data_IF_315232940339
#
_entry.id   IF_315232940339
#
_cell.length_a   1.000
_cell.length_b   1.000
_cell.length_c   1.000
_cell.angle_alpha   90.00
_cell.angle_beta   90.00
_cell.angle_gamma   90.00
#
_symmetry.space_group_name_H-M   'P 1'
#
loop_
_entity.id
_entity.type
_entity.pdbx_description
1 polymer ?
#
# COMPACT_ATOMS: atom_id res chain seq x y z
N UNK A 1 4.04 -15.27 20.49
CA UNK A 1 2.43 -15.23 19.29
C UNK A 1 1.30 -16.79 19.98
N UNK A 2 1.51 -17.51 20.74
CA UNK A 2 -0.01 -18.36 21.27
C UNK A 2 -0.51 -17.47 22.36
N UNK A 3 -0.23 -16.67 23.13
CA UNK A 3 -0.53 -15.28 23.96
C UNK A 3 -1.49 -14.45 23.21
N UNK A 4 -0.67 -13.71 22.14
CA UNK A 4 -1.58 -13.47 21.19
C UNK A 4 -2.78 -13.82 20.79
N UNK A 5 -2.67 -15.19 19.81
CA UNK A 5 -3.42 -15.61 19.59
C UNK A 5 -5.26 -15.96 20.31
N UNK A 6 -4.24 -16.36 21.41
CA UNK A 6 -5.85 -16.14 22.75
C UNK A 6 -6.42 -15.23 23.04
N UNK A 7 -5.66 -14.07 23.19
CA UNK A 7 -6.12 -13.17 23.57
C UNK A 7 -6.82 -12.33 22.54
N UNK A 8 -6.58 -12.40 21.22
CA UNK A 8 -7.23 -12.18 19.72
C UNK A 8 -9.12 -12.61 19.61
N UNK A 9 -9.16 -13.91 20.46
CA UNK A 9 -10.13 -14.76 19.91
C UNK A 9 -11.23 -14.12 21.32
N UNK A 10 -10.38 -13.90 22.41
CA UNK A 10 -11.21 -13.19 23.50
C UNK A 10 -12.01 -12.49 22.94
N UNK A 11 -11.21 -10.91 22.71
CA UNK A 11 -11.07 -9.40 21.64
C UNK A 11 -12.01 -9.59 21.09
N UNK A 12 -12.40 -10.44 19.95
CA UNK A 12 -13.14 -10.82 19.01
C UNK A 12 -13.87 -11.10 19.37
N UNK A 13 -14.17 -12.01 20.52
CA UNK A 13 -15.53 -11.93 21.00
C UNK A 13 -16.51 -11.42 21.72
N UNK A 14 -15.83 -10.31 21.99
CA UNK A 14 -16.05 -9.08 22.95
C UNK A 14 -16.70 -8.20 21.90
N UNK A 15 -16.01 -7.78 20.60
CA UNK A 15 -15.99 -6.72 19.94
C UNK A 15 -16.92 -6.80 18.98
N UNK A 16 -17.85 -5.78 18.59
CA UNK A 16 -18.87 -6.12 17.72
C UNK A 16 -18.49 -5.08 16.43
N UNK A 17 -17.67 -5.44 15.90
CA UNK A 17 -17.19 -4.87 14.02
C UNK A 17 -18.25 -3.77 14.16
N UNK A 18 -19.30 -4.20 13.80
CA UNK A 18 -20.58 -2.76 13.77
C UNK A 18 -19.92 -1.34 14.56
N UNK A 19 -19.26 -1.26 15.15
CA UNK A 19 -18.79 -0.40 16.27
C UNK A 19 -18.15 0.42 15.51
N UNK A 20 -17.12 0.08 14.81
CA UNK A 20 -15.99 0.39 13.78
C UNK A 20 -16.87 0.97 12.17
N UNK A 21 -17.69 0.42 11.93
CA UNK A 21 -18.16 0.33 10.68
C UNK A 21 -19.48 -0.16 10.39
N UNK A 22 -20.92 1.05 10.22
CA UNK A 22 -22.03 -0.16 10.29
C UNK A 22 -22.20 -0.95 8.95
N UNK A 23 -22.58 -2.40 9.69
CA UNK A 23 -22.66 -3.53 9.17
C UNK A 23 -21.35 -4.35 8.75
N UNK A 24 -20.74 -3.51 9.34
CA UNK A 24 -18.78 -4.52 8.98
C UNK A 24 -19.28 -5.73 10.36
N UNK A 25 -18.72 -7.03 9.34
CA UNK A 25 -19.18 -8.56 10.31
C UNK A 25 -17.58 -8.99 10.29
N UNK A 26 -16.71 -9.17 11.03
CA UNK A 26 -15.75 -10.54 11.09
C UNK A 26 -15.88 -11.28 10.06
N UNK A 27 -14.81 -11.64 8.90
CA UNK A 27 -14.60 -12.02 8.05
C UNK A 27 -14.29 -13.51 8.46
N UNK A 28 -13.59 -14.05 7.90
CA UNK A 28 -12.44 -14.97 8.12
C UNK A 28 -11.12 -14.63 8.39
N UNK A 29 -10.25 -15.16 9.14
CA UNK A 29 -8.84 -14.75 9.21
C UNK A 29 -7.79 -15.57 9.33
N UNK A 30 -6.60 -15.05 8.94
CA UNK A 30 -5.18 -15.68 8.97
C UNK A 30 -4.44 -14.98 9.37
N UNK A 31 -3.60 -15.40 10.69
CA UNK A 31 -2.37 -14.93 11.02
C UNK A 31 -0.95 -16.21 10.91
N UNK A 32 -0.09 -15.88 9.93
CA UNK A 32 0.76 -16.23 9.60
C UNK A 32 2.58 -15.70 10.16
N UNK A 33 3.01 -16.76 10.56
CA UNK A 33 4.59 -16.94 10.51
C UNK A 33 5.05 -18.01 9.31
N UNK A 34 6.42 -17.72 9.83
CA UNK A 34 7.38 -18.51 8.43
C UNK A 34 6.89 -19.96 8.35
N UNK A 35 6.47 -20.22 8.58
CA UNK A 35 6.12 -21.71 8.70
C UNK A 35 4.92 -22.78 9.05
N UNK A 36 3.71 -21.61 9.58
CA UNK A 36 2.65 -21.80 9.72
C UNK A 36 1.67 -20.44 10.08
N UNK A 37 0.59 -21.32 9.38
CA UNK A 37 -0.84 -19.99 9.26
C UNK A 37 -1.96 -20.62 10.38
N UNK A 38 -2.54 -19.66 10.98
CA UNK A 38 -3.76 -20.12 12.23
C UNK A 38 -4.59 -19.24 11.30
N UNK A 39 -5.49 -20.19 11.30
CA UNK A 39 -6.95 -19.80 10.46
C UNK A 39 -8.15 -19.75 11.51
N UNK A 40 -8.47 -18.60 11.00
CA UNK A 40 -9.85 -18.60 12.59
C UNK A 40 -11.34 -18.27 11.15
N UNK A 41 -12.61 -18.51 11.85
CA UNK A 41 -13.52 -18.58 11.33
C UNK A 41 -13.69 -18.58 9.67
N UNK A 42 -13.34 -19.58 9.05
CA UNK A 42 -13.35 -20.03 8.35
C UNK A 42 -14.48 -21.09 7.01
N UNK A 43 -15.45 -20.88 6.83
CA UNK A 43 -16.77 -21.94 6.90
C UNK A 43 -15.64 -23.64 6.42
N UNK A 44 -14.89 -23.81 5.63
CA UNK A 44 -14.68 -24.82 5.39
C UNK A 44 -14.10 -25.56 6.44
N UNK A 45 -13.69 -24.97 7.74
CA UNK A 45 -12.67 -25.31 8.30
C UNK A 45 -13.16 -25.51 10.03
N UNK A 46 -14.73 -25.78 9.80
CA UNK A 46 -15.92 -25.35 10.65
C UNK A 46 -15.58 -25.76 12.61
N UNK A 47 -14.34 -25.71 13.07
CA UNK A 47 -14.19 -25.72 14.59
C UNK A 47 -14.51 -24.14 15.27
N UNK A 48 -15.39 -24.23 15.77
CA UNK A 48 -15.87 -22.72 16.48
C UNK A 48 -14.94 -22.29 17.68
N UNK A 49 -14.50 -21.24 17.51
CA UNK A 49 -13.69 -20.49 18.59
C UNK A 49 -12.31 -21.07 18.46
N UNK A 50 -11.51 -21.46 17.95
CA UNK A 50 -10.32 -22.45 17.60
C UNK A 50 -9.78 -22.44 16.47
N UNK A 51 -8.42 -21.84 16.42
CA UNK A 51 -7.36 -21.69 15.36
C UNK A 51 -7.26 -23.39 14.38
N UNK A 52 -7.45 -22.97 12.84
CA UNK A 52 -7.59 -24.02 12.43
C UNK A 52 -5.71 -24.12 12.07
N UNK A 53 -4.68 -24.83 12.36
CA UNK A 53 -3.23 -24.67 11.79
C UNK A 53 -3.30 -25.15 10.72
N UNK A 54 -2.61 -24.67 9.42
CA UNK A 54 -1.94 -25.00 8.75
C UNK A 54 -0.12 -25.10 8.33
N UNK A 55 0.34 -26.00 7.32
CA UNK A 55 1.52 -25.30 6.91
C UNK A 55 1.18 -24.03 6.07
N UNK A 56 2.29 -23.12 5.96
CA UNK A 56 2.34 -21.91 5.04
C UNK A 56 2.35 -22.41 3.75
N UNK A 57 1.99 -21.32 3.04
CA UNK A 57 2.26 -21.57 1.30
C UNK A 57 2.43 -20.18 1.06
N UNK A 58 2.66 -20.11 -0.30
CA UNK A 58 2.86 -19.18 -0.55
C UNK A 58 1.19 -18.24 -1.30
N UNK A 59 0.59 -18.39 -0.79
CA UNK A 59 -0.87 -17.55 -0.55
C UNK A 59 -0.56 -16.98 0.52
N UNK A 60 0.03 -16.97 1.48
CA UNK A 60 0.03 -16.23 2.54
C UNK A 60 0.91 -15.76 2.82
N UNK A 61 1.23 -14.65 2.22
CA UNK A 61 2.27 -13.56 1.95
C UNK A 61 2.11 -11.97 2.26
N UNK A 62 2.60 -11.44 3.46
CA UNK A 62 1.84 -9.97 3.72
C UNK A 62 0.54 -9.70 4.64
N UNK A 63 0.51 -8.50 4.53
CA UNK A 63 -0.85 -8.48 5.03
C UNK A 63 -1.67 -7.83 4.06
N UNK A 64 -3.02 -8.13 3.50
CA UNK A 64 -3.51 -8.54 2.71
C UNK A 64 -4.56 -8.91 2.81
N UNK A 65 -6.36 -9.02 2.05
CA UNK A 65 -7.39 -9.85 2.01
C UNK A 65 -7.29 -10.37 0.55
N UNK A 66 -7.31 -12.09 0.72
CA UNK A 66 -7.32 -13.29 -0.17
C UNK A 66 -8.38 -13.94 -0.35
N UNK A 67 -8.81 -14.35 -1.65
CA UNK A 67 -9.84 -15.39 -1.64
C UNK A 67 -9.22 -16.33 -1.40
N UNK A 68 -9.33 -17.17 -0.15
CA UNK A 68 -8.89 -18.25 0.13
C UNK A 68 -10.04 -19.47 0.05
N UNK A 69 -9.81 -20.53 -0.52
CA UNK A 69 -10.68 -21.55 -0.47
C UNK A 69 -12.45 -21.03 -1.10
N UNK A 70 -12.41 -20.13 -1.91
CA UNK A 70 -13.90 -19.20 -2.33
C UNK A 70 -14.16 -18.77 -0.90
N UNK A 71 -13.32 -18.28 -0.17
CA UNK A 71 -14.27 -16.88 1.14
C UNK A 71 -12.92 -15.98 1.29
N UNK A 72 -13.31 -15.08 1.35
CA UNK A 72 -12.67 -13.55 1.48
C UNK A 72 -12.32 -13.78 3.06
N UNK A 73 -10.61 -13.74 2.96
CA UNK A 73 -10.23 -14.25 4.05
C UNK A 73 -8.57 -13.38 4.58
N UNK A 74 -9.04 -12.13 5.76
CA UNK A 74 -7.57 -11.26 6.25
C UNK A 74 -6.67 -12.51 6.48
N UNK A 75 -5.58 -11.65 5.75
CA UNK A 75 -4.00 -12.34 5.97
C UNK A 75 -3.34 -11.01 6.96
N UNK A 76 -2.91 -11.95 7.80
CA UNK A 76 -1.97 -10.51 8.71
C UNK A 76 0.06 -11.67 8.96
N UNK A 77 0.51 -11.06 8.34
CA UNK A 77 1.94 -11.49 8.71
C UNK A 77 2.31 -11.26 10.49
N UNK A 78 2.13 -12.18 11.62
CA UNK A 78 2.81 -11.82 12.68
C UNK A 78 4.50 -10.97 13.08
N UNK A 79 5.07 -11.56 12.07
CA UNK A 79 6.62 -11.14 12.22
C UNK A 79 6.94 -9.45 11.85
N UNK A 80 5.32 -8.85 11.30
CA UNK A 80 5.56 -7.67 11.12
C UNK A 80 5.04 -6.30 12.34
N UNK A 81 4.53 -7.48 13.00
CA UNK A 81 3.81 -5.91 14.06
C UNK A 81 4.28 -6.20 15.63
N UNK A 82 4.75 -5.96 16.25
CA UNK A 82 5.74 -5.74 17.69
C UNK A 82 4.68 -6.03 18.42
N UNK A 83 4.03 -4.87 18.32
CA UNK A 83 3.15 -5.44 19.92
C UNK A 83 1.65 -5.94 18.99
N UNK A 84 0.45 -5.98 20.62
CA UNK A 84 -0.60 -6.33 20.32
C UNK A 84 -1.46 -5.53 19.85
N UNK A 85 -1.09 -4.16 20.13
CA UNK A 85 -2.44 -2.83 19.57
C UNK A 85 -2.26 -2.92 17.84
N UNK A 86 -1.23 -2.99 17.62
CA UNK A 86 -1.08 -2.76 15.87
C UNK A 86 -1.35 -4.04 15.48
N UNK A 87 -1.13 -5.48 16.15
CA UNK A 87 -1.31 -6.54 14.95
C UNK A 87 -3.32 -6.72 15.87
N UNK A 88 -3.99 -6.31 16.50
CA UNK A 88 -5.26 -6.55 16.25
C UNK A 88 -5.86 -5.35 15.19
N UNK A 89 -5.01 -3.88 15.53
CA UNK A 89 -5.11 -2.96 14.54
C UNK A 89 -5.50 -3.46 13.04
N UNK A 90 -4.36 -3.92 12.49
CA UNK A 90 -4.03 -4.49 11.11
C UNK A 90 -4.98 -5.77 10.95
N UNK A 91 -5.00 -6.11 11.95
CA UNK A 91 -5.95 -7.66 11.51
C UNK A 91 -7.67 -7.37 11.41
N UNK A 92 -8.40 -6.04 12.08
CA UNK A 92 -9.12 -4.93 11.65
C UNK A 92 -9.46 -4.51 10.52
N UNK A 93 -8.03 -3.81 9.80
CA UNK A 93 -7.72 -2.99 8.80
C UNK A 93 -7.79 -4.27 7.43
N UNK A 94 -7.46 -5.29 7.84
CA UNK A 94 -7.43 -6.25 6.49
C UNK A 94 -8.91 -6.85 6.58
N UNK A 95 -9.42 -7.12 7.98
CA UNK A 95 -10.59 -7.48 7.81
C UNK A 95 -12.25 -6.50 7.03
N UNK A 96 -11.31 -5.40 7.05
CA UNK A 96 -11.85 -4.49 6.59
C UNK A 96 -11.94 -4.76 4.82
N UNK A 97 -10.91 -5.05 4.46
CA UNK A 97 -10.72 -4.71 3.02
C UNK A 97 -11.53 -5.92 2.65
N UNK A 98 -11.90 -7.08 3.15
CA UNK A 98 -12.49 -7.98 2.70
C UNK A 98 -13.99 -8.03 2.91
N UNK A 99 -14.91 -7.23 4.08
CA UNK A 99 -16.12 -6.49 4.14
C UNK A 99 -16.36 -5.44 2.71
N UNK A 100 -15.01 -4.76 1.80
CA UNK A 100 -15.34 -4.20 1.36
C UNK A 100 -15.29 -4.77 -0.78
N UNK A 101 -14.78 -6.09 -0.05
CA UNK A 101 -15.20 -7.02 -1.12
C UNK A 101 -16.03 -7.39 -1.71
N UNK A 102 -16.61 -7.99 0.02
CA UNK A 102 -18.29 -8.44 0.10
C UNK A 102 -19.35 -7.63 -0.21
N UNK A 103 -19.28 -5.80 -0.30
CA UNK A 103 -20.04 -4.91 -0.82
C UNK A 103 -19.49 -4.45 -2.09
N UNK A 104 -18.85 -5.05 -2.93
CA UNK A 104 -19.41 -5.07 -4.21
C UNK A 104 -17.83 -3.94 -4.82
N UNK A 105 -16.86 -3.52 -3.61
CA UNK A 105 -16.19 -2.56 -4.03
C UNK A 105 -15.30 -2.80 -5.40
N UNK A 106 -14.99 -1.44 -6.11
CA UNK A 106 -14.90 -1.72 -7.32
C UNK A 106 -13.60 -0.40 -8.06
N UNK A 107 -13.47 0.47 -6.30
CA UNK A 107 -12.74 1.93 -7.07
C UNK A 107 -11.48 1.76 -6.85
N UNK A 108 -10.70 0.80 -6.86
CA UNK A 108 -9.42 0.39 -7.38
C UNK A 108 -8.30 0.97 -7.82
N UNK A 109 -7.42 2.07 -7.28
CA UNK A 109 -6.66 2.36 -8.19
C UNK A 109 -5.39 1.96 -8.97
N UNK A 110 -4.81 2.28 -10.16
CA UNK A 110 -4.78 1.84 -11.30
C UNK A 110 -2.74 2.29 -10.26
N UNK A 111 -2.56 1.22 -9.76
CA UNK A 111 -0.75 1.34 -9.50
C UNK A 111 -0.15 1.27 -9.94
N UNK A 112 -0.35 1.49 -11.12
CA UNK A 112 1.27 2.00 -12.69
C UNK A 112 1.29 3.21 -12.33
N UNK A 113 0.49 4.30 -11.70
CA UNK A 113 0.27 5.30 -11.47
C UNK A 113 1.15 6.05 -10.40
N UNK A 114 1.43 5.44 -9.53
CA UNK A 114 1.86 5.55 -8.13
C UNK A 114 3.11 5.49 -8.18
N UNK A 115 3.89 4.47 -9.26
CA UNK A 115 5.21 4.45 -9.40
C UNK A 115 6.06 5.77 -10.21
N UNK A 116 4.80 6.43 -12.05
CA UNK A 116 5.17 6.95 -12.44
C UNK A 116 4.77 8.41 -11.77
N UNK A 117 4.29 8.73 -10.40
CA UNK A 117 3.80 9.63 -9.73
C UNK A 117 4.33 10.80 -10.04
N UNK A 118 4.18 12.15 -10.65
CA UNK A 118 5.23 13.23 -11.24
C UNK A 118 5.85 14.39 -9.51
N UNK A 119 6.93 14.10 -9.44
CA UNK A 119 7.59 14.70 -8.31
C UNK A 119 8.19 16.19 -8.87
N UNK A 120 7.45 16.70 -9.44
CA UNK A 120 7.70 18.22 -9.77
C UNK A 120 7.71 19.04 -8.47
N UNK A 121 8.62 19.77 -8.24
CA UNK A 121 8.71 21.19 -7.61
C UNK A 121 7.42 21.71 -6.97
N UNK A 122 6.37 22.13 -8.20
CA UNK A 122 5.42 22.64 -8.05
C UNK A 122 4.02 21.61 -7.38
N UNK A 123 4.28 20.54 -8.09
CA UNK A 123 2.97 19.19 -7.63
C UNK A 123 3.36 19.23 -5.90
N UNK A 124 4.60 19.31 -5.73
CA UNK A 124 5.17 18.77 -4.57
C UNK A 124 4.75 19.86 -3.14
N UNK A 125 4.50 20.84 -3.75
CA UNK A 125 4.53 22.56 -2.58
C UNK A 125 2.87 22.31 -2.67
N UNK A 126 1.95 22.44 -4.00
CA UNK A 126 0.95 22.18 -3.59
C UNK A 126 0.21 21.03 -2.26
N UNK A 127 0.51 19.68 -2.86
CA UNK A 127 0.50 18.82 -2.39
C UNK A 127 0.59 19.06 -0.88
N UNK A 128 2.22 19.54 -0.06
CA UNK A 128 2.47 19.82 1.08
C UNK A 128 1.16 21.03 1.61
N UNK A 129 1.16 21.84 1.09
CA UNK A 129 -0.24 22.72 1.45
C UNK A 129 -1.65 22.16 1.56
N UNK A 130 -2.09 21.61 0.71
CA UNK A 130 -2.99 20.98 0.80
C UNK A 130 -3.33 19.81 2.18
N UNK A 131 -2.53 18.64 2.34
CA UNK A 131 -2.38 17.78 3.23
C UNK A 131 -2.04 18.90 5.09
N UNK A 132 -1.65 20.10 4.78
CA UNK A 132 -1.41 20.83 5.92
C UNK A 132 -2.79 21.58 6.36
N UNK A 133 -3.49 21.86 4.82
CA UNK A 133 -5.03 22.33 5.49
C UNK A 133 -5.73 21.08 5.63
N UNK A 134 -5.57 20.16 5.18
CA UNK A 134 -6.74 18.67 5.65
C UNK A 134 -6.40 18.65 7.11
N UNK A 135 -5.01 18.59 7.61
CA UNK A 135 -4.78 18.34 9.27
C UNK A 135 -5.21 20.04 9.71
N UNK A 136 -5.35 20.88 9.65
CA UNK A 136 -5.75 21.72 10.51
C UNK A 136 -6.91 21.80 10.43
N UNK A 137 -7.79 21.60 9.25
CA UNK A 137 -9.24 21.48 9.05
C UNK A 137 -9.48 20.48 9.95
N UNK A 138 -9.27 19.26 10.73
CA UNK A 138 -9.75 18.33 11.48
C UNK A 138 -9.18 18.74 12.98
N UNK A 139 -7.93 19.66 13.00
CA UNK A 139 -7.78 20.60 14.63
C UNK A 139 -8.35 21.66 15.23
N UNK A 140 -8.91 21.97 13.76
CA UNK A 140 -10.18 23.42 14.01
C UNK A 140 -10.79 23.36 15.71
N UNK A 141 -10.47 24.28 16.34
CA UNK A 141 -11.89 24.62 17.50
C UNK A 141 -13.07 24.93 17.20
N UNK A 142 -13.14 25.26 16.03
CA UNK A 142 -14.20 26.28 15.55
C UNK A 142 -14.91 26.06 13.92
N UNK A 143 -15.68 25.79 13.54
CA UNK A 143 -16.74 25.69 12.36
C UNK A 143 -15.97 26.68 11.48
N UNK A 144 -15.91 28.19 11.67
CA UNK A 144 -15.50 28.85 11.10
C UNK A 144 -14.09 28.37 10.10
N UNK A 145 -13.80 28.41 11.52
CA UNK A 145 -11.17 28.19 10.60
C UNK A 145 -11.74 26.82 9.93
N UNK A 146 -12.65 25.48 10.34
CA UNK A 146 -12.52 24.25 9.91
C UNK A 146 -13.25 24.45 8.43
N UNK A 147 -14.27 25.16 7.96
CA UNK A 147 -14.99 25.62 6.74
C UNK A 147 -13.77 26.36 6.29
N UNK A 148 -13.06 27.64 6.48
CA UNK A 148 -11.81 28.15 5.98
C UNK A 148 -10.64 26.90 5.20
N UNK A 149 -10.71 26.15 6.57
CA UNK A 149 -9.34 24.87 5.89
C UNK A 149 -9.88 24.19 4.80
N UNK A 150 -10.91 23.80 5.03
CA UNK A 150 -11.49 22.64 4.16
C UNK A 150 -11.74 23.47 2.85
N UNK A 151 -12.30 24.47 2.53
CA UNK A 151 -12.24 25.47 1.19
C UNK A 151 -10.65 25.76 0.25
N UNK A 152 -10.22 25.84 1.47
CA UNK A 152 -8.28 25.43 1.15
C UNK A 152 -7.80 24.62 0.39
N UNK A 153 -8.01 23.28 1.51
CA UNK A 153 -7.44 22.43 1.11
C UNK A 153 -8.08 21.64 -0.44
N UNK A 154 -9.86 21.84 -0.44
CA UNK A 154 -10.24 21.39 -2.00
C UNK A 154 -10.05 22.30 -3.02
N UNK A 155 -9.82 23.81 -2.79
CA UNK A 155 -9.31 24.59 -4.01
C UNK A 155 -7.53 24.46 -4.52
N UNK A 156 -7.06 23.86 -3.44
CA UNK A 156 -5.28 23.32 -4.00
C UNK A 156 -5.25 21.93 -4.88
N UNK A 157 -6.27 20.95 -4.28
CA UNK A 157 -6.63 20.00 -5.21
C UNK A 157 -7.04 20.10 -5.99
N UNK A 158 -8.13 20.26 -6.68
CA UNK A 158 -8.59 21.01 -7.80
C UNK A 158 -7.97 21.89 -8.36
N UNK A 159 -6.84 22.37 -8.25
CA UNK A 159 -5.73 23.21 -8.94
C UNK A 159 -4.62 22.19 -8.80
N UNK A 160 -4.49 20.86 -8.38
CA UNK A 160 -3.59 19.82 -8.82
C UNK A 160 -4.34 18.76 -9.73
N UNK A 161 -5.80 18.95 -9.61
CA UNK A 161 -6.30 17.92 -10.82
C UNK A 161 -6.29 18.71 -12.62
N UNK A 162 -6.28 19.91 -12.39
CA UNK A 162 -5.92 20.51 -13.60
C UNK A 162 -4.38 20.38 -14.25
N UNK A 163 -3.47 19.87 -13.63
CA UNK A 163 -2.16 19.60 -13.89
C UNK A 163 -1.54 18.14 -13.84
N UNK A 164 -2.40 17.27 -13.27
CA UNK A 164 -1.99 16.02 -12.94
C UNK A 164 -3.14 15.01 -13.04
N UNK A 165 -4.05 14.96 -13.65
CA UNK A 165 -5.32 14.61 -13.73
C UNK A 165 -5.62 13.24 -13.38
N UNK A 166 -4.69 11.69 -13.90
CA UNK A 166 -4.95 10.22 -13.84
C UNK A 166 -4.00 10.25 -12.89
N UNK A 167 -2.91 10.72 -12.09
CA UNK A 167 -2.20 10.56 -11.10
C UNK A 167 -3.34 11.22 -9.78
N UNK A 168 -4.00 12.32 -9.61
CA UNK A 168 -4.60 12.94 -8.51
C UNK A 168 -6.11 11.74 -8.73
N UNK A 169 -6.27 11.11 -9.73
CA UNK A 169 -7.14 10.41 -9.87
C UNK A 169 -6.67 8.99 -8.93
N UNK A 170 -5.49 8.76 -9.04
CA UNK A 170 -4.57 7.65 -8.48
C UNK A 170 -5.09 7.88 -6.77
N UNK A 171 -4.40 9.24 -6.36
CA UNK A 171 -4.63 9.56 -5.28
C UNK A 171 -5.99 9.17 -4.33
N UNK A 172 -6.91 9.44 -5.04
CA UNK A 172 -8.11 9.85 -4.74
C UNK A 172 -8.86 8.02 -4.39
N UNK A 173 -8.60 7.35 -6.02
CA UNK A 173 -8.95 5.99 -5.28
C UNK A 173 -8.13 5.32 -4.19
N UNK A 174 -6.62 5.60 -4.28
CA UNK A 174 -6.53 4.67 -3.32
C UNK A 174 -6.83 5.23 -1.37
N UNK A 175 -6.89 6.50 -1.75
CA UNK A 175 -7.51 7.15 -0.35
C UNK A 175 -9.27 6.50 -0.35
N UNK A 176 -9.58 6.52 -1.25
CA UNK A 176 -11.01 5.56 -1.13
C UNK A 176 -10.74 3.95 -0.87
N UNK A 177 -10.08 3.46 -0.91
CA UNK A 177 -9.96 2.06 -0.74
C UNK A 177 -10.07 1.90 1.13
N UNK A 178 -8.03 3.16 0.98
CA UNK A 178 -7.12 2.76 2.38
C UNK A 178 -8.29 3.66 3.22
N UNK A 179 -8.40 4.46 3.22
CA UNK A 179 -9.37 5.46 4.13
C UNK A 179 -10.19 4.79 5.06
N UNK A 180 -11.09 4.39 4.47
CA UNK A 180 -12.20 3.56 5.61
C UNK A 180 -11.28 2.46 6.50
N UNK A 181 -10.53 1.75 5.52
CA UNK A 181 -9.33 0.79 6.14
C UNK A 181 -8.97 1.91 7.77
N UNK A 182 -8.36 2.29 7.50
CA UNK A 182 -6.97 3.35 8.55
C UNK A 182 -8.22 3.73 9.17
N UNK A 183 -9.29 4.15 9.00
CA UNK A 183 -10.37 4.56 10.10
C UNK A 183 -10.92 3.57 11.21
N UNK A 184 -11.46 2.22 10.62
CA UNK A 184 -11.32 1.58 11.54
C UNK A 184 -10.24 1.23 12.23
N UNK A 185 -9.00 0.70 11.51
CA UNK A 185 -8.07 0.50 11.77
C UNK A 185 -7.42 1.29 13.41
N UNK A 186 -7.61 2.50 13.09
CA UNK A 186 -7.10 3.64 14.23
C UNK A 186 -8.61 3.62 15.60
N UNK A 187 -9.61 3.13 15.13
CA UNK A 187 -11.12 2.58 16.55
C UNK A 187 -9.98 1.27 16.90
N UNK A 188 -10.09 0.69 16.09
CA UNK A 188 -9.58 -0.66 16.85
C UNK A 188 -8.25 -0.60 18.02
N UNK A 189 -7.41 0.18 17.11
CA UNK A 189 -6.20 0.72 17.84
C UNK A 189 -6.46 1.61 19.17
N UNK A 190 -7.10 2.46 19.60
CA UNK A 190 -7.53 3.47 20.44
C UNK A 190 -8.45 2.30 21.00
N UNK A 191 -9.11 1.70 20.79
CA UNK A 191 -9.74 0.23 21.65
C UNK A 191 -8.85 0.04 22.83
N UNK A 192 -7.71 -0.52 22.34
CA UNK A 192 -6.81 -1.53 22.66
C UNK A 192 -5.53 -0.80 23.46
N UNK A 193 -5.31 0.37 22.48
CA UNK A 193 -4.58 1.17 23.72
C UNK A 193 -4.55 2.09 24.56
N UNK A 194 -3.02 2.11 25.34
CA UNK A 194 -3.40 2.84 26.51
C UNK A 194 -3.16 4.33 26.38
N UNK A 195 -2.46 4.91 24.99
CA UNK A 195 -2.37 6.15 24.68
C UNK A 195 -3.29 7.07 24.77
N UNK A 196 -3.12 8.42 24.98
CA UNK A 196 -4.46 9.34 24.52
C UNK A 196 -5.06 9.39 22.98
N UNK A 197 -6.27 10.33 22.82
CA UNK A 197 -6.47 10.21 21.73
C UNK A 197 -5.59 11.03 20.77
N UNK A 198 -4.95 12.19 20.99
CA UNK A 198 -4.28 12.85 20.77
C UNK A 198 -2.45 11.93 20.24
N UNK A 199 -2.00 11.38 21.09
CA UNK A 199 -1.41 10.83 20.53
C UNK A 199 -1.38 9.17 19.57
N UNK A 200 -2.23 9.30 19.47
CA UNK A 200 -2.88 8.12 18.22
C UNK A 200 -3.09 8.93 17.76
N UNK A 201 -3.60 9.85 17.27
CA UNK A 201 -4.04 10.45 16.20
C UNK A 201 -2.99 11.10 15.45
N UNK A 202 -1.64 11.95 16.65
CA UNK A 202 -0.63 11.82 15.57
C UNK A 202 0.19 10.63 15.36
N UNK A 203 0.48 9.49 15.64
CA UNK A 203 0.81 8.13 14.84
C UNK A 203 -0.16 8.40 13.57
N UNK A 204 -0.90 8.19 13.58
CA UNK A 204 -1.65 7.83 12.07
C UNK A 204 -1.64 9.02 11.04
N UNK A 205 -1.31 10.21 11.90
CA UNK A 205 -1.52 11.74 11.06
C UNK A 205 0.03 11.93 10.06
N UNK A 206 1.26 10.89 10.54
CA UNK A 206 2.71 10.73 10.36
C UNK A 206 2.66 11.19 8.98
N UNK A 207 1.78 10.24 7.73
CA UNK A 207 2.38 10.27 6.61
C UNK A 207 1.42 11.86 5.92
N UNK A 208 0.74 12.31 6.94
CA UNK A 208 0.27 13.54 5.98
C UNK A 208 0.82 14.71 6.53
N UNK A 209 1.83 14.62 7.65
CA UNK A 209 2.14 15.85 8.00
C UNK A 209 3.86 16.03 7.99
N UNK A 210 4.57 14.48 8.02
CA UNK A 210 5.78 14.86 7.22
C UNK A 210 5.86 15.01 6.19
N UNK A 211 6.24 15.81 5.33
CA UNK A 211 6.22 16.00 4.10
C UNK A 211 7.13 15.28 2.91
N UNK A 212 8.47 14.85 4.11
CA UNK A 212 9.66 14.08 3.53
C UNK A 212 8.72 12.81 3.19
N UNK A 213 8.20 11.94 4.26
CA UNK A 213 7.62 10.85 4.10
C UNK A 213 6.78 10.57 3.29
N UNK A 214 5.81 11.63 2.92
CA UNK A 214 4.84 11.69 1.90
C UNK A 214 5.07 11.48 0.63
N UNK A 215 6.44 12.64 0.59
CA UNK A 215 6.97 12.65 -1.03
C UNK A 215 7.01 11.31 -1.48
N UNK A 216 8.12 10.50 -0.43
CA UNK A 216 9.15 9.83 -0.51
C UNK A 216 8.00 8.69 -0.87
N UNK A 217 6.88 8.36 0.04
CA UNK A 217 6.04 7.23 -0.01
C UNK A 217 4.29 7.17 -0.51
N UNK A 218 4.53 8.04 -2.02
CA UNK A 218 3.47 8.58 -2.06
C UNK A 218 1.91 7.57 -2.20
N UNK A 219 1.62 6.49 -2.16
CA UNK A 219 0.49 5.56 -1.67
C UNK A 219 0.36 5.50 -0.41
N UNK A 220 1.43 5.13 0.43
CA UNK A 220 1.28 5.19 1.97
C UNK A 220 0.75 6.54 2.59
N UNK A 221 1.13 7.92 2.09
CA UNK A 221 0.45 9.15 2.57
C UNK A 221 -0.84 8.91 2.00
N UNK A 222 -1.47 8.45 0.87
CA UNK A 222 -3.03 8.77 0.79
C UNK A 222 -3.79 7.84 2.00
N UNK A 223 -3.37 6.74 2.68
CA UNK A 223 -3.66 6.18 3.79
C UNK A 223 -4.41 7.21 4.87
N UNK A 224 -3.10 8.25 4.92
CA UNK A 224 -3.71 9.27 5.86
C UNK A 224 -4.13 10.14 6.24
N UNK A 225 -4.31 10.83 4.70
CA UNK A 225 -5.34 11.64 3.88
C UNK A 225 -6.88 11.38 3.89
N UNK A 226 -7.08 10.18 3.65
CA UNK A 226 -8.02 9.42 3.19
C UNK A 226 -8.54 9.06 4.66
N UNK A 227 -7.91 9.01 5.83
CA UNK A 227 -8.29 8.49 6.94
C UNK A 227 -8.81 10.19 7.62
N UNK A 228 -7.85 11.27 7.67
CA UNK A 228 -8.73 12.44 7.57
C UNK A 228 -9.75 12.97 6.80
N UNK A 229 -10.21 12.48 5.93
CA UNK A 229 -10.94 13.02 5.35
C UNK A 229 -12.44 11.82 6.09
N UNK A 230 -12.37 10.98 6.52
CA UNK A 230 -13.26 10.39 6.85
C UNK A 230 -13.77 10.92 8.21
N UNK A 231 -12.53 11.22 9.10
CA UNK A 231 -12.45 12.12 10.75
C UNK A 231 -12.98 13.38 10.34
N UNK A 232 -13.23 14.02 9.14
CA UNK A 232 -13.64 15.07 8.94
C UNK A 232 -15.51 15.01 8.48
N UNK A 233 -15.55 14.13 7.73
CA UNK A 233 -16.88 12.84 7.34
C UNK A 233 -17.99 12.88 8.58
N UNK A 234 -17.15 12.68 9.56
CA UNK A 234 -17.74 12.34 10.88
C UNK A 234 -18.51 13.48 11.81
N UNK A 235 -17.81 14.86 11.03
CA UNK A 235 -18.12 16.03 11.68
C UNK A 235 -19.13 16.72 11.15
N UNK A 236 -19.04 16.55 9.47
CA UNK A 236 -20.26 17.23 8.58
C UNK A 236 -20.82 16.41 8.32
N UNK A 237 -20.96 14.93 8.50
CA UNK A 237 -21.87 14.11 7.82
C UNK A 237 -22.14 12.94 8.99
N UNK A 238 -22.74 12.96 9.62
CA UNK A 238 -22.29 11.98 11.02
C UNK A 238 -23.07 10.38 10.35
N UNK A 239 -23.86 10.62 9.44
CA UNK A 239 -24.73 8.88 8.63
C UNK A 239 -23.88 8.47 7.61
N UNK A 240 -22.93 9.26 7.13
CA UNK A 240 -22.44 9.37 5.68
C UNK A 240 -21.67 7.90 5.54
N UNK A 241 -21.28 6.77 6.38
CA UNK A 241 -21.34 5.55 6.28
C UNK A 241 -22.19 4.48 5.44
N UNK A 242 -23.02 5.15 5.93
CA UNK A 242 -24.73 4.00 5.54
C UNK A 242 -24.60 4.36 3.81
N UNK A 243 -24.05 5.48 3.46
CA UNK A 243 -24.31 5.79 1.62
C UNK A 243 -22.77 5.43 1.35
N UNK A 244 -21.97 5.43 2.26
CA UNK A 244 -20.65 5.61 0.83
C UNK A 244 -20.63 4.62 -0.07
N UNK A 245 -21.00 2.85 0.72
CA UNK A 245 -21.09 2.14 -0.71
C UNK A 245 -21.82 2.08 -1.06
N UNK A 246 -22.97 2.62 -1.17
CA UNK A 246 -24.29 2.51 -2.06
C UNK A 246 -23.55 3.69 -3.48
N UNK A 247 -22.49 4.79 -3.06
CA UNK A 247 -22.05 5.68 -3.77
C UNK A 247 -20.93 4.98 -4.92
N UNK A 248 -20.87 5.38 -6.43
CA UNK A 248 -20.14 5.08 -7.08
C UNK A 248 -18.91 6.49 -7.17
N UNK A 249 -18.91 7.46 -6.35
CA UNK A 249 -17.65 8.39 -6.22
C UNK A 249 -16.69 8.02 -5.66
N UNK A 250 -15.56 8.93 -5.41
CA UNK A 250 -14.31 8.64 -5.00
C UNK A 250 -14.58 9.00 -3.70
N UNK A 251 -13.72 8.68 -2.33
CA UNK A 251 -14.07 9.25 -1.41
C UNK A 251 -13.94 11.08 -1.11
N UNK A 252 -13.18 11.51 -1.87
CA UNK A 252 -12.42 12.68 -1.82
C UNK A 252 -14.14 13.71 -2.90
N UNK A 253 -14.24 12.77 -3.57
CA UNK A 253 -15.98 13.10 -4.51
C UNK A 253 -16.96 13.21 -3.33
N UNK A 254 -16.89 12.21 -2.85
CA UNK A 254 -18.48 11.95 -1.96
C UNK A 254 -18.08 13.34 -0.61
N UNK A 255 -17.09 13.42 -0.39
CA UNK A 255 -16.76 14.47 1.00
C UNK A 255 -16.86 15.56 0.00
N UNK A 256 -17.34 16.08 -0.89
CA UNK A 256 -17.11 17.30 -1.47
C UNK A 256 -18.85 17.29 -1.70
N UNK A 257 -19.72 16.25 -2.18
CA UNK A 257 -21.07 16.14 -1.94
C UNK A 257 -21.52 16.70 -1.09
N UNK A 258 -20.96 15.76 0.45
CA UNK A 258 -21.48 16.03 1.52
C UNK A 258 -21.38 17.58 2.43
N UNK A 259 -20.37 18.20 1.74
CA UNK A 259 -19.66 19.35 2.20
C UNK A 259 -20.33 20.61 1.43
N UNK A 260 -21.79 20.98 2.06
CA UNK A 260 -22.25 22.09 1.89
C UNK A 260 -22.28 23.73 2.09
N UNK A 261 -20.80 23.43 2.69
CA UNK A 261 -20.25 24.86 2.44
C UNK A 261 -19.17 24.76 1.65
N UNK A 262 -18.98 24.60 0.64
CA UNK A 262 -18.04 24.64 -0.27
C UNK A 262 -18.36 26.16 -1.08
N UNK A 263 -17.14 26.66 -0.80
CA UNK A 263 -17.12 28.00 -1.77
C UNK A 263 -15.57 28.17 -2.57
N UNK A 264 -16.09 29.05 -3.56
CA UNK A 264 -14.58 29.07 -4.46
C UNK A 264 -13.65 29.92 -3.49
N UNK A 265 -12.43 29.35 -3.38
CA UNK A 265 -11.34 30.07 -2.73
C UNK A 265 -10.12 30.75 -3.98
N UNK A 266 -9.94 31.92 -4.00
CA UNK A 266 -9.16 32.35 -4.53
C UNK A 266 -7.54 32.18 -3.83
N UNK A 267 -7.06 31.24 -4.52
CA UNK A 267 -5.64 30.86 -4.37
C UNK A 267 -4.71 31.63 -4.68
N UNK A 268 -3.81 33.19 -3.82
CA UNK A 268 -2.64 33.02 -4.48
C UNK A 268 -1.84 32.37 -5.12
N UNK A 269 -0.48 33.29 -5.76
CA UNK A 269 0.30 32.62 -6.67
C UNK A 269 1.11 31.68 -5.78
N UNK A 270 1.41 30.67 -5.93
CA UNK A 270 1.87 29.45 -4.87
C UNK A 270 3.67 29.57 -5.48
N UNK A 271 4.25 30.34 -4.53
CA UNK A 271 5.97 30.55 -4.67
C UNK A 271 6.57 28.72 -3.91
N UNK A 272 7.06 28.45 -4.71
CA UNK A 272 8.21 27.09 -4.54
C UNK A 272 8.91 27.65 -3.45
N UNK A 273 8.46 27.04 -2.02
CA UNK A 273 9.67 27.02 -1.04
C UNK A 273 10.74 26.03 -1.26
N UNK A 274 11.71 26.69 -0.47
CA UNK A 274 13.50 26.35 -0.34
C UNK A 274 13.47 24.66 0.41
N UNK A 275 12.36 24.33 1.34
CA UNK A 275 11.58 23.27 1.48
C UNK A 275 11.51 21.99 0.89
N UNK A 276 10.70 22.46 -0.09
CA UNK A 276 9.98 21.95 -1.45
C UNK A 276 11.42 21.35 -2.13
N UNK A 277 11.80 22.46 -2.81
CA UNK A 277 13.28 21.70 -3.55
C UNK A 277 13.97 20.87 -2.96
N UNK A 278 13.98 20.87 -1.48
CA UNK A 278 15.29 19.93 -0.91
C UNK A 278 14.69 18.70 -0.49
N UNK A 279 13.08 18.19 -0.65
CA UNK A 279 12.42 17.43 -0.52
C UNK A 279 12.33 16.67 -1.85
N UNK A 280 12.61 17.43 -2.89
CA UNK A 280 12.35 16.60 -4.45
C UNK A 280 13.70 16.45 -4.56
N UNK A 281 14.53 16.72 -4.33
CA UNK A 281 15.98 16.62 -4.21
C UNK A 281 16.42 15.42 -3.67
N UNK A 282 16.05 15.25 -2.15
CA UNK A 282 16.13 14.10 -1.51
C UNK A 282 15.55 12.73 -1.45
N UNK A 283 14.40 13.04 -2.34
CA UNK A 283 13.68 11.96 -3.16
C UNK A 283 14.16 11.46 -4.23
N UNK A 284 14.53 12.28 -5.27
CA UNK A 284 15.53 11.82 -6.64
C UNK A 284 17.20 10.88 -5.74
N UNK A 285 17.68 11.59 -5.19
CA UNK A 285 18.88 11.13 -4.21
C UNK A 285 18.82 9.80 -3.43
N UNK A 286 17.17 9.44 -3.28
CA UNK A 286 16.80 8.15 -2.19
C UNK A 286 16.79 7.19 -3.48
N UNK A 287 16.19 7.38 -4.43
CA UNK A 287 15.75 6.28 -5.16
C UNK A 287 17.07 6.19 -6.30
N UNK A 288 18.45 7.04 -6.38
CA UNK A 288 19.72 6.64 -6.77
C UNK A 288 20.51 5.72 -5.93
N UNK A 289 20.33 6.33 -4.46
CA UNK A 289 20.86 5.40 -3.09
C UNK A 289 20.11 3.84 -3.55
N UNK A 290 19.26 3.92 -3.78
CA UNK A 290 18.70 2.20 -3.91
C UNK A 290 18.94 1.36 -4.72
N UNK A 291 19.46 1.82 -6.00
CA UNK A 291 19.39 1.10 -6.95
C UNK A 291 20.81 0.81 -6.90
N UNK A 292 22.10 1.68 -6.73
CA UNK A 292 23.43 2.00 -5.86
C UNK A 292 23.29 0.71 -5.07
N UNK A 293 22.32 0.86 -3.88
CA UNK A 293 23.23 -0.35 -2.79
C UNK A 293 22.08 -1.47 -3.32
N UNK A 294 22.17 -1.77 -4.52
CA UNK A 294 21.26 -3.30 -4.91
C UNK A 294 22.62 -3.53 -5.62
N UNK A 295 23.28 -2.86 -6.59
CA UNK A 295 24.19 -3.18 -6.98
C UNK A 295 25.39 -4.18 -6.49
N UNK A 296 25.52 -3.01 -5.50
CA UNK A 296 26.73 -3.62 -4.16
C UNK A 296 27.13 -4.34 -3.61
N UNK A 297 25.65 -5.30 -3.80
CA UNK A 297 25.03 -6.33 -2.92
C UNK A 297 26.13 -7.55 -3.22
N UNK A 298 27.15 -7.96 -2.93
CA UNK A 298 27.90 -9.27 -2.65
C UNK A 298 27.13 -10.13 -2.95
N UNK A 299 28.03 -11.62 -4.27
CA UNK A 299 26.74 -12.24 -4.49
C UNK A 299 26.93 -12.81 -6.61
N UNK A 300 26.57 -13.66 -6.91
CA UNK A 300 26.46 -13.96 -8.20
C UNK A 300 25.45 -13.42 -8.73
N UNK A 301 25.62 -11.86 -9.42
CA UNK A 301 25.16 -11.66 -10.60
C UNK A 301 25.09 -12.16 -11.99
N UNK A 302 23.57 -12.39 -11.95
CA UNK A 302 22.93 -12.68 -12.91
C UNK A 302 21.69 -11.90 -13.87
N UNK A 303 22.25 -11.76 -15.03
CA UNK A 303 21.00 -10.77 -16.04
C UNK A 303 20.61 -11.80 -16.56
N UNK A 304 19.40 -11.97 -16.66
CA UNK A 304 18.21 -12.38 -17.31
C UNK A 304 17.89 -11.54 -19.06
N UNK A 305 18.01 -11.76 -19.75
CA UNK A 305 18.10 -11.13 -20.74
C UNK A 305 16.93 -11.45 -22.16
N UNK A 306 15.73 -10.96 -22.32
CA UNK A 306 15.33 -11.31 -23.40
C UNK A 306 13.26 -10.70 -22.80
N UNK A 307 12.28 -11.28 -23.38
CA UNK A 307 11.06 -10.62 -23.31
C UNK A 307 11.01 -11.23 -22.65
N UNK A 308 10.52 -10.42 -21.44
CA UNK A 308 9.42 -11.02 -20.22
C UNK A 308 8.39 -9.87 -19.44
N UNK A 309 7.30 -10.63 -19.55
CA UNK A 309 6.41 -10.60 -18.61
C UNK A 309 6.19 -10.18 -17.49
N UNK A 310 5.72 -9.04 -16.38
CA UNK A 310 5.58 -9.13 -15.22
C UNK A 310 3.92 -9.21 -15.07
N UNK A 311 3.85 -10.51 -14.00
CA UNK A 311 2.23 -10.76 -13.84
C UNK A 311 1.83 -10.50 -12.34
N UNK A 312 2.78 -10.09 -11.04
CA UNK A 312 2.64 -9.74 -10.11
C UNK A 312 3.40 -8.79 -9.22
N UNK A 313 3.47 -8.22 -8.44
CA UNK A 313 4.47 -7.13 -7.64
C UNK A 313 3.96 -6.80 -6.99
N UNK A 314 4.81 -6.46 -5.36
CA UNK A 314 4.60 -5.79 -4.60
C UNK A 314 4.68 -4.25 -4.51
N UNK A 315 3.20 -3.44 -4.53
CA UNK A 315 2.99 -1.98 -5.11
C UNK A 315 3.53 -1.12 -4.02
N UNK A 316 3.90 -1.79 -2.70
CA UNK A 316 4.83 -0.72 -1.79
C UNK A 316 5.99 -0.76 -1.81
N UNK A 317 6.43 -1.80 -2.10
CA UNK A 317 7.95 -2.18 -2.24
C UNK A 317 8.49 -1.90 -3.78
N UNK A 318 8.14 -0.76 -4.84
CA UNK A 318 8.98 -0.71 -5.88
C UNK A 318 9.32 0.39 -5.83
N UNK A 319 10.29 0.74 -7.17
CA UNK A 319 10.75 2.02 -7.02
C UNK A 319 11.85 1.97 -8.55
N UNK A 320 10.77 3.11 -9.39
CA UNK A 320 11.32 3.73 -10.97
C UNK A 320 12.43 4.82 -11.15
N UNK A 321 13.68 4.48 -11.41
CA UNK A 321 14.26 5.59 -12.08
C UNK A 321 14.77 5.02 -13.86
N UNK A 322 14.34 5.93 -14.38
CA UNK A 322 14.22 6.16 -15.45
C UNK A 322 13.67 4.81 -16.06
N UNK A 323 14.23 4.05 -16.95
CA UNK A 323 13.65 3.03 -17.96
C UNK A 323 14.23 1.64 -16.73
N UNK A 324 14.41 1.66 -15.58
CA UNK A 324 15.10 0.64 -14.67
C UNK A 324 13.61 0.99 -13.49
N UNK A 325 13.50 -0.77 -13.04
CA UNK A 325 12.65 -0.90 -11.37
C UNK A 325 13.71 -1.57 -10.84
N UNK A 326 13.32 -1.27 -9.72
CA UNK A 326 13.67 -2.07 -8.55
C UNK A 326 12.46 -2.63 -7.74
N UNK A 327 12.24 -3.91 -7.88
CA UNK A 327 11.82 -4.89 -7.20
C UNK A 327 12.06 -5.31 -5.85
N UNK A 328 11.83 -4.43 -4.91
CA UNK A 328 12.61 -4.98 -3.20
C UNK A 328 12.07 -5.95 -2.55
N UNK A 329 10.66 -6.41 -2.66
CA UNK A 329 10.36 -7.84 -2.19
C UNK A 329 10.54 -9.11 -2.85
N UNK A 330 9.78 -9.03 -3.64
CA UNK A 330 9.26 -9.90 -5.14
C UNK A 330 8.42 -9.58 -6.30
N UNK A 331 8.87 -10.02 -7.58
CA UNK A 331 8.55 -10.28 -8.68
C UNK A 331 7.58 -11.57 -8.96
N UNK A 332 6.41 -11.33 -9.66
CA UNK A 332 6.14 -12.54 -10.61
C UNK A 332 6.00 -12.53 -12.05
N UNK A 333 7.23 -13.25 -12.88
CA UNK A 333 7.49 -12.92 -14.19
C UNK A 333 6.91 -14.05 -15.30
N UNK A 334 6.45 -13.87 -15.99
CA UNK A 334 6.69 -15.15 -17.17
C UNK A 334 7.18 -14.83 -18.27
N UNK A 335 8.64 -15.90 -18.36
CA UNK A 335 9.38 -16.19 -19.57
C UNK A 335 8.95 -16.95 -20.39
N UNK A 336 8.41 -16.90 -21.75
CA UNK A 336 7.68 -17.60 -22.35
C UNK A 336 6.25 -18.24 -22.26
N UNK A 337 6.70 -19.59 -21.67
CA UNK A 337 5.69 -20.29 -21.20
C UNK A 337 5.34 -20.31 -19.77
N UNK A 338 5.89 -20.14 -19.20
CA UNK A 338 6.50 -20.70 -17.30
C UNK A 338 6.06 -19.41 -16.78
N UNK A 339 5.80 -19.76 -15.62
CA UNK A 339 5.88 -18.54 -14.60
C UNK A 339 6.75 -18.74 -13.59
N UNK A 340 7.36 -17.52 -13.13
CA UNK A 340 8.43 -17.41 -12.00
C UNK A 340 8.19 -16.47 -11.10
N UNK A 341 8.29 -17.28 -9.64
CA UNK A 341 7.73 -16.15 -8.47
C UNK A 341 9.42 -16.32 -8.02
N UNK A 342 9.60 -15.02 -7.93
CA UNK A 342 10.97 -14.06 -7.56
C UNK A 342 10.84 -13.68 -6.22
N UNK A 343 11.54 -14.16 -5.12
CA UNK A 343 11.19 -13.95 -3.50
C UNK A 343 12.34 -13.13 -2.96
N UNK A 344 12.50 -12.28 -3.65
CA UNK A 344 13.58 -11.28 -3.33
C UNK A 344 14.18 -9.94 -4.11
N UNK A 345 14.91 -8.87 -3.44
CA UNK A 345 15.01 -8.03 -4.42
C UNK A 345 15.70 -8.03 -6.19
N UNK A 346 14.70 -7.80 -6.89
CA UNK A 346 14.94 -8.01 -8.39
C UNK A 346 15.23 -6.46 -9.02
N UNK A 347 16.31 -6.15 -9.79
CA UNK A 347 16.25 -5.19 -10.77
C UNK A 347 15.70 -5.16 -11.81
N UNK A 348 15.12 -4.91 -12.62
CA UNK A 348 14.41 -4.77 -13.90
C UNK A 348 15.04 -3.92 -15.02
N UNK A 349 15.40 -3.78 -16.35
CA UNK A 349 15.24 -3.01 -17.56
C UNK A 349 13.83 -3.20 -17.85
N UNK A 350 13.51 -2.14 -18.37
CA UNK A 350 11.83 -2.26 -19.14
C UNK A 350 12.16 -0.87 -20.57
N UNK A 351 11.48 -1.68 -22.00
CA UNK A 351 11.86 -0.58 -22.81
C UNK A 351 9.99 0.02 -23.46
N UNK A 352 9.67 1.03 -23.06
CA UNK A 352 7.91 1.69 -22.97
C UNK A 352 7.19 1.15 -21.39
N UNK A 353 6.51 0.42 -21.43
CA UNK A 353 5.68 -0.08 -20.31
C UNK A 353 6.42 -1.23 -19.38
N UNK A 354 6.54 -0.66 -18.50
CA UNK A 354 6.95 -1.39 -17.17
C UNK A 354 6.71 -2.82 -17.05
N UNK A 355 5.64 -3.32 -17.01
CA UNK A 355 5.46 -4.58 -17.30
C UNK A 355 5.62 -5.21 -18.15
N UNK A 356 6.45 -5.13 -18.88
CA UNK A 356 7.77 -5.91 -20.24
C UNK A 356 8.63 -5.16 -20.48
N UNK A 357 9.26 -6.36 -19.69
CA UNK A 357 10.77 -5.99 -19.41
C UNK A 357 11.73 -6.86 -20.24
N UNK A 358 12.55 -6.39 -20.45
CA UNK A 358 13.80 -6.63 -21.33
C UNK A 358 15.35 -7.37 -20.64
N UNK A 359 15.18 -6.93 -19.43
CA UNK A 359 16.32 -7.97 -18.27
C UNK A 359 15.81 -7.61 -16.87
N UNK A 360 16.27 -8.70 -16.45
CA UNK A 360 15.86 -9.14 -14.85
C UNK A 360 17.30 -9.16 -14.18
N UNK A 361 17.89 -8.26 -13.39
CA UNK A 361 19.44 -8.52 -12.68
C UNK A 361 18.95 -8.82 -11.48
N UNK A 362 19.45 -10.35 -11.33
CA UNK A 362 18.92 -11.18 -9.64
C UNK A 362 20.85 -11.01 -9.38
N UNK A 363 20.65 -10.64 -7.95
CA UNK A 363 21.97 -10.91 -7.21
C UNK A 363 21.99 -11.94 -6.47
N UNK A 364 22.63 -13.38 -6.48
CA UNK A 364 21.70 -14.94 -6.56
C UNK A 364 22.90 -15.05 -4.78
N UNK A 365 22.99 -15.57 -3.42
CA UNK A 365 23.30 -15.71 -2.59
C UNK A 365 24.17 -17.32 -2.88
N UNK A 366 23.70 -18.02 -3.69
CA UNK A 366 23.99 -19.50 -4.03
C UNK A 366 23.88 -19.83 -5.59
N UNK A 367 25.26 -20.08 -6.03
CA UNK A 367 25.16 -19.83 -7.41
C UNK A 367 24.20 -20.78 -7.98
N UNK A 368 23.43 -20.80 -9.42
CA UNK A 368 23.35 -21.53 -10.11
C UNK A 368 23.60 -22.49 -10.38
N UNK A 369 23.12 -24.35 -10.91
CA UNK A 369 23.53 -24.80 -11.67
C UNK A 369 23.74 -24.60 -12.97
N UNK A 370 24.18 -24.65 -13.13
CA UNK A 370 24.44 -24.54 -15.02
C UNK A 370 23.90 -26.15 -15.80
N UNK A 371 23.17 -25.99 -17.35
CA UNK A 371 22.93 -27.34 -17.78
C UNK A 371 23.01 -26.94 -18.67
N UNK A 372 23.33 -27.52 -20.36
CA UNK A 372 23.77 -27.40 -21.52
C UNK A 372 22.49 -26.12 -22.43
N UNK A 373 21.79 -26.03 -21.96
CA UNK A 373 20.82 -25.05 -22.18
C UNK A 373 19.71 -24.30 -21.36
N UNK A 374 20.03 -24.27 -19.89
CA UNK A 374 19.18 -23.30 -18.62
C UNK A 374 20.18 -23.44 -17.27
N UNK A 375 19.51 -22.72 -16.61
CA UNK A 375 19.60 -22.34 -15.42
C UNK A 375 18.71 -22.87 -14.36
N UNK A 376 19.25 -24.08 -13.34
CA UNK A 376 18.42 -24.33 -12.13
C UNK A 376 18.59 -23.12 -11.34
N UNK A 377 18.12 -22.52 -10.97
CA UNK A 377 18.57 -21.10 -9.39
C UNK A 377 16.98 -21.17 -8.81
N UNK A 378 18.43 -21.44 -7.10
CA UNK A 378 17.75 -22.17 -5.84
C UNK A 378 16.24 -21.00 -5.90
N UNK A 379 15.34 -21.92 -5.47
CA UNK A 379 14.08 -21.33 -4.81
C UNK A 379 13.21 -20.54 -5.99
N UNK A 380 13.98 -20.43 -7.73
CA UNK A 380 12.69 -20.01 -8.82
C UNK A 380 12.57 -20.93 -9.77
N UNK A 381 13.34 -21.77 -9.86
CA UNK A 381 13.27 -22.70 -11.04
C UNK A 381 14.39 -23.26 -12.01
N UNK A 382 14.28 -23.62 -12.79
CA UNK A 382 14.51 -23.75 -14.02
C UNK A 382 14.51 -22.79 -15.31
N UNK A 383 15.47 -21.77 -15.89
CA UNK A 383 15.14 -21.36 -16.95
C UNK A 383 15.86 -21.65 -17.87
N UNK A 384 15.61 -21.78 -18.95
CA UNK A 384 15.88 -22.44 -20.33
C UNK A 384 16.59 -20.51 -21.49
N UNK A 385 17.68 -20.92 -21.86
CA UNK A 385 18.18 -20.27 -22.39
C UNK A 385 20.04 -19.89 -22.67
N UNK A 386 20.40 -19.42 -23.42
CA UNK A 386 22.01 -19.22 -23.79
C UNK A 386 22.85 -18.95 -22.48
N UNK A 387 23.46 -19.46 -21.91
CA UNK A 387 24.35 -18.97 -20.62
C UNK A 387 25.85 -18.68 -21.40
N UNK A 388 26.46 -17.07 -20.78
CA UNK A 388 27.18 -16.57 -20.84
C UNK A 388 28.15 -15.68 -19.99
N UNK A 389 29.41 -15.60 -19.74
CA UNK A 389 29.95 -15.08 -18.45
C UNK A 389 30.47 -13.49 -19.51
N UNK A 390 30.32 -12.47 -19.09
CA UNK A 390 31.10 -11.15 -19.78
C UNK A 390 31.59 -10.54 -18.44
N UNK A 391 32.73 -10.24 -17.88
CA UNK A 391 33.10 -9.57 -17.01
C UNK A 391 32.76 -10.47 -15.72
N UNK A 392 32.27 -9.43 -14.89
CA UNK A 392 31.89 -9.94 -13.61
C UNK A 392 30.31 -10.43 -13.68
N UNK A 393 29.82 -10.23 -14.78
CA UNK A 393 28.65 -10.38 -14.66
C UNK A 393 27.83 -11.86 -15.03
N UNK A 394 26.93 -12.17 -15.44
CA UNK A 394 26.70 -13.60 -15.72
C UNK A 394 25.22 -13.33 -16.56
N UNK A 395 25.25 -14.18 -17.80
CA UNK A 395 23.99 -13.71 -18.40
C UNK A 395 23.26 -15.17 -19.23
N UNK A 396 22.31 -15.16 -18.93
CA UNK A 396 21.05 -16.25 -19.73
C UNK A 396 19.99 -15.29 -20.86
N UNK A 397 20.80 -16.16 -22.27
CA UNK A 397 20.18 -14.88 -23.10
C UNK A 397 18.44 -15.95 -23.64
N UNK A 398 17.42 -15.55 -23.05
CA UNK A 398 15.98 -16.19 -23.05
C UNK A 398 15.51 -15.88 -24.70
N UNK A 399 14.90 -16.76 -25.50
CA UNK A 399 14.11 -16.52 -26.77
C UNK A 399 12.89 -15.56 -26.68
#
# INVERSE_FOLDING_TARGET
MNSYLKRIVQDLSSVEMQQYWPGFILPAFAIHDKNNVFLYNHPKFNQQNTFHNLPRTSQFTGDTCIDYEGYPTAVVNFELHRDYEDLFAILVHESFHCYQYVKGEKRFPNEVLGFMYPLSEENVEIRNQERNNLFMALMANDTSKMNHYINVFVSLREKRSDRIDEYLLYENLVETIEGPAWYVELKAYAEKSSLSCNLILEKYAQGLIDKYESSLHIRRSCYSSGLFICLLLDKISPDWKYEFFESELSLYDFFKQQYAELSEFNLEDIEISKETQDIVNFVKQNKVNEFETFLQKPGFHLLIEGKIAVKTFDPMNITILGEKVLHKNFVKVRISDSEYFIQQPVMACFSGHFLNLNTLHLILDINPVMKFDSLSIHGIGVIEGEYMKRGNYHHLLIQ
#
